data_IF_822504742213
#
_entry.id   IF_822504742213
#
_cell.length_a   1.000
_cell.length_b   1.000
_cell.length_c   1.000
_cell.angle_alpha   90.00
_cell.angle_beta   90.00
_cell.angle_gamma   90.00
#
_symmetry.space_group_name_H-M   'P 1'
#
loop_
_entity.id
_entity.type
_entity.pdbx_description
1 polymer ?
#
# COMPACT_ATOMS: atom_id res chain seq x y z
N UNK A 1 -20.84 10.39 -16.53
CA UNK A 1 -20.07 9.24 -16.17
C UNK A 1 -18.63 9.13 -16.01
N UNK A 2 -18.76 8.29 -14.87
CA UNK A 2 -17.00 8.15 -14.07
C UNK A 2 -16.23 7.51 -15.12
N UNK A 3 -15.09 8.11 -15.58
CA UNK A 3 -13.61 7.40 -16.08
C UNK A 3 -12.88 6.98 -15.14
N UNK A 4 -12.07 5.89 -16.04
CA UNK A 4 -11.21 4.96 -15.85
C UNK A 4 -10.37 4.54 -16.67
N UNK A 5 -9.22 4.84 -16.15
CA UNK A 5 -7.80 4.12 -17.02
C UNK A 5 -6.87 3.46 -16.06
N UNK A 6 -6.59 2.06 -16.68
CA UNK A 6 -5.19 1.12 -16.10
C UNK A 6 -4.96 0.89 -16.91
N UNK A 7 -3.23 0.84 -16.64
CA UNK A 7 -2.35 0.89 -17.48
C UNK A 7 -2.05 -0.95 -17.03
N UNK A 8 -1.71 -1.53 -17.83
CA UNK A 8 -1.08 -3.02 -18.08
C UNK A 8 0.67 -3.14 -17.41
N UNK A 9 0.65 -2.49 -16.50
CA UNK A 9 1.89 -2.27 -15.88
C UNK A 9 2.09 -3.83 -14.98
N UNK A 10 3.41 -4.19 -15.16
CA UNK A 10 3.59 -5.29 -15.02
C UNK A 10 3.89 -5.40 -13.17
N UNK A 11 3.80 -6.13 -12.28
CA UNK A 11 4.04 -5.94 -10.75
C UNK A 11 4.80 -6.71 -10.46
N UNK A 12 5.84 -6.10 -9.66
CA UNK A 12 7.37 -6.80 -8.91
C UNK A 12 7.32 -6.44 -7.81
N UNK A 13 7.53 -7.25 -6.80
CA UNK A 13 7.60 -7.24 -5.62
C UNK A 13 9.03 -7.07 -5.16
N UNK A 14 9.35 -6.29 -3.82
CA UNK A 14 10.44 -5.49 -3.45
C UNK A 14 11.53 -7.01 -3.18
N UNK A 15 13.07 -6.68 -3.39
CA UNK A 15 13.68 -8.12 -3.20
C UNK A 15 13.95 -8.14 -1.61
N UNK A 16 14.14 -7.13 -0.83
CA UNK A 16 14.60 -6.94 0.38
C UNK A 16 14.00 -5.71 1.24
N UNK A 17 13.61 -5.40 2.38
CA UNK A 17 12.93 -4.49 3.22
C UNK A 17 13.36 -2.86 3.14
N UNK A 18 14.21 -2.10 2.26
CA UNK A 18 14.46 -1.32 1.77
C UNK A 18 14.51 -0.70 0.28
N UNK A 19 14.28 -1.74 -0.83
CA UNK A 19 13.88 -1.63 -2.45
C UNK A 19 12.92 -1.22 -3.02
N UNK A 20 11.74 -0.60 -2.04
CA UNK A 20 10.25 0.03 -2.79
C UNK A 20 10.80 1.05 -3.69
N UNK A 21 11.71 1.34 -3.88
CA UNK A 21 11.30 2.39 -5.06
C UNK A 21 12.15 1.53 -5.80
N UNK A 22 13.91 0.89 -5.78
CA UNK A 22 14.26 -0.26 -7.14
C UNK A 22 12.99 -0.87 -7.68
N UNK A 23 12.13 -1.93 -6.98
CA UNK A 23 10.77 -2.34 -7.41
C UNK A 23 10.35 -1.61 -8.40
N UNK A 24 9.88 -0.41 -7.59
CA UNK A 24 8.75 0.63 -8.59
C UNK A 24 9.62 1.10 -10.05
N UNK A 25 10.80 1.51 -9.72
CA UNK A 25 11.79 1.09 -11.08
C UNK A 25 11.74 0.47 -11.98
N UNK A 26 11.70 -0.87 -11.80
CA UNK A 26 11.63 -2.44 -12.24
C UNK A 26 10.20 -1.94 -13.19
N UNK A 27 9.54 -2.58 -12.40
CA UNK A 27 7.84 -1.76 -12.76
C UNK A 27 7.93 -1.26 -14.16
N UNK A 28 8.09 0.09 -13.97
CA UNK A 28 7.76 1.73 -14.79
C UNK A 28 9.06 1.24 -16.30
N UNK A 29 10.31 1.07 -15.70
CA UNK A 29 11.47 0.59 -17.02
C UNK A 29 10.35 -0.89 -17.77
N UNK A 30 10.11 -1.31 -17.54
CA UNK A 30 9.52 -3.01 -17.79
C UNK A 30 8.37 -2.41 -18.79
N UNK A 31 7.51 -1.52 -18.36
CA UNK A 31 6.45 -1.09 -19.17
C UNK A 31 7.11 0.08 -19.83
N UNK A 32 8.31 0.80 -20.29
CA UNK A 32 9.02 1.64 -21.31
C UNK A 32 9.53 0.80 -22.12
N UNK A 33 9.66 -0.52 -21.81
CA UNK A 33 10.38 -1.72 -22.60
C UNK A 33 11.84 -1.84 -22.90
N UNK A 34 12.58 -1.58 -21.28
CA UNK A 34 13.67 -1.25 -20.95
C UNK A 34 13.77 -3.17 -20.77
N UNK A 35 12.81 -3.68 -20.74
CA UNK A 35 12.98 -5.34 -19.72
C UNK A 35 13.13 -5.68 -18.51
N UNK A 36 13.18 -6.46 -18.29
CA UNK A 36 13.50 -6.83 -17.05
C UNK A 36 15.08 -6.10 -16.22
N UNK A 37 15.02 -5.55 -15.14
CA UNK A 37 16.51 -4.76 -14.83
C UNK A 37 16.68 -5.53 -13.21
N UNK A 38 17.52 -6.03 -12.59
CA UNK A 38 17.62 -6.58 -11.50
C UNK A 38 17.43 -4.80 -10.51
N UNK A 39 16.84 -5.20 -9.26
CA UNK A 39 16.72 -4.28 -8.38
C UNK A 39 17.93 -4.05 -7.74
N UNK A 40 18.92 -4.47 -7.57
CA UNK A 40 20.33 -4.71 -7.03
C UNK A 40 21.07 -3.37 -7.61
N UNK A 41 21.17 -3.71 -8.68
CA UNK A 41 21.42 -2.35 -9.93
C UNK A 41 20.93 -0.81 -9.72
N UNK A 42 19.21 -1.06 -10.23
CA UNK A 42 18.76 0.50 -9.68
C UNK A 42 18.26 0.33 -8.53
N UNK A 43 18.74 -0.22 -7.43
CA UNK A 43 19.11 0.45 -5.88
C UNK A 43 20.24 1.02 -5.72
N UNK A 44 21.35 0.49 -6.42
CA UNK A 44 22.86 1.22 -6.16
C UNK A 44 23.05 2.53 -7.10
N UNK A 45 21.87 2.79 -8.35
CA UNK A 45 22.14 3.46 -8.68
C UNK A 45 21.35 5.01 -8.62
N UNK A 46 20.41 3.98 -7.97
CA UNK A 46 19.52 5.48 -7.04
C UNK A 46 20.18 6.14 -6.02
N UNK A 47 20.54 4.80 -5.39
CA UNK A 47 21.45 5.41 -4.23
C UNK A 47 22.60 6.48 -4.49
N UNK A 48 23.37 6.08 -5.19
CA UNK A 48 24.59 7.21 -5.51
C UNK A 48 24.43 8.30 -6.12
N UNK A 49 22.70 8.62 -6.48
CA UNK A 49 22.55 9.62 -7.15
C UNK A 49 21.24 10.30 -6.46
N UNK A 50 21.44 10.06 -5.11
CA UNK A 50 20.56 10.75 -4.07
C UNK A 50 21.33 11.47 -3.74
N UNK A 51 21.05 13.25 -4.03
CA UNK A 51 21.98 13.66 -3.27
C UNK A 51 21.68 15.30 -2.93
N UNK A 52 20.57 15.00 -2.85
CA UNK A 52 19.63 16.49 -2.94
C UNK A 52 19.54 16.91 -1.08
N UNK A 53 19.36 15.47 -0.27
CA UNK A 53 19.41 15.36 0.82
C UNK A 53 20.16 14.77 1.58
N UNK A 54 21.71 15.89 1.62
CA UNK A 54 22.79 15.12 2.46
C UNK A 54 23.41 14.46 3.49
N UNK A 55 21.94 14.48 4.04
CA UNK A 55 22.15 14.32 5.78
C UNK A 55 21.07 13.47 5.96
N UNK A 56 20.82 12.99 4.88
CA UNK A 56 19.12 11.57 5.39
C UNK A 56 19.37 10.29 4.24
N UNK A 57 19.64 9.45 5.08
CA UNK A 57 20.31 8.19 4.72
C UNK A 57 18.91 7.52 4.00
N UNK A 58 18.75 7.85 3.04
CA UNK A 58 17.63 7.74 1.47
C UNK A 58 18.19 6.28 1.18
N UNK A 59 16.88 4.78 1.12
CA UNK A 59 17.25 3.76 0.64
C UNK A 59 17.16 4.16 -0.67
N UNK A 60 16.21 5.01 -1.22
CA UNK A 60 15.62 5.57 -2.13
C UNK A 60 15.23 6.76 -2.35
N UNK A 61 16.29 7.86 -2.68
CA UNK A 61 16.19 9.09 -2.63
C UNK A 61 15.19 9.47 -4.00
N UNK A 62 14.31 10.99 -3.92
CA UNK A 62 13.17 10.99 -5.05
C UNK A 62 14.37 11.42 -6.31
N UNK A 63 15.44 11.91 -6.31
CA UNK A 63 16.29 12.65 -7.12
C UNK A 63 16.91 11.22 -7.66
N UNK A 64 17.03 10.39 -7.20
CA UNK A 64 18.30 9.79 -7.22
C UNK A 64 17.25 8.52 -8.29
N UNK A 65 15.84 8.20 -7.61
CA UNK A 65 14.57 7.62 -8.41
C UNK A 65 14.42 8.06 -9.60
N UNK A 66 14.34 9.66 -10.00
CA UNK A 66 14.73 10.06 -11.10
C UNK A 66 15.43 10.11 -12.22
N UNK A 67 16.92 10.39 -11.56
CA UNK A 67 17.99 9.84 -12.28
C UNK A 67 18.04 8.27 -12.85
N UNK A 68 18.02 7.30 -11.90
CA UNK A 68 17.41 6.57 -12.62
C UNK A 68 16.29 5.38 -13.68
N UNK A 69 15.15 5.94 -13.85
CA UNK A 69 14.15 5.93 -14.17
C UNK A 69 14.99 6.86 -15.66
N UNK A 70 15.74 7.97 -15.81
CA UNK A 70 15.87 8.84 -17.19
C UNK A 70 17.63 8.14 -17.62
N UNK A 71 18.16 7.37 -16.76
CA UNK A 71 19.50 6.85 -17.64
C UNK A 71 18.90 5.45 -17.46
N UNK A 72 17.82 4.87 -17.73
CA UNK A 72 17.53 3.25 -17.91
C UNK A 72 16.77 3.25 -18.74
N UNK A 73 16.93 4.00 -19.54
CA UNK A 73 15.65 4.06 -21.07
C UNK A 73 15.90 5.11 -21.38
N UNK A 74 15.14 4.80 -22.86
CA UNK A 74 16.01 5.80 -24.30
C UNK A 74 14.84 6.56 -24.61
N UNK A 75 13.45 6.52 -24.55
CA UNK A 75 11.90 6.66 -24.56
C UNK A 75 11.35 7.51 -23.93
N UNK A 76 11.63 7.79 -22.77
CA UNK A 76 10.61 8.82 -22.02
C UNK A 76 11.71 9.74 -21.29
N UNK A 77 10.96 10.68 -20.61
CA UNK A 77 11.37 11.58 -19.68
C UNK A 77 10.60 11.88 -18.89
N UNK A 78 10.80 11.53 -17.18
CA UNK A 78 10.31 11.84 -16.68
C UNK A 78 11.10 13.02 -15.31
N UNK A 79 10.36 13.53 -14.44
CA UNK A 79 10.90 15.15 -13.66
C UNK A 79 10.52 14.40 -12.22
N UNK A 80 11.17 15.31 -11.47
CA UNK A 80 10.45 15.16 -9.84
C UNK A 80 9.26 16.12 -9.39
N UNK A 81 8.18 15.93 -9.14
CA UNK A 81 6.99 16.60 -8.98
C UNK A 81 7.16 16.88 -7.32
N UNK A 82 7.43 17.75 -6.30
CA UNK A 82 7.40 18.18 -5.33
C UNK A 82 6.79 19.25 -4.67
N UNK A 83 5.02 18.87 -4.90
CA UNK A 83 4.50 19.46 -4.79
C UNK A 83 3.77 20.24 -3.35
N UNK A 84 3.32 21.41 -2.98
CA UNK A 84 3.11 21.95 -2.06
C UNK A 84 1.48 21.35 -1.61
N UNK A 85 0.78 20.29 -2.34
CA UNK A 85 -0.84 20.30 -2.16
C UNK A 85 -0.63 18.66 -2.61
N UNK A 86 -1.57 18.12 -1.32
CA UNK A 86 -1.98 16.31 -2.01
C UNK A 86 -2.45 16.46 -3.38
N UNK A 87 -3.67 17.48 -3.91
CA UNK A 87 -4.67 17.30 -4.24
C UNK A 87 -3.74 17.60 -5.98
N UNK A 88 -2.44 18.50 -5.66
CA UNK A 88 -2.17 18.89 -6.88
C UNK A 88 -1.23 17.70 -7.67
N UNK A 89 -0.66 17.30 -6.74
CA UNK A 89 0.31 15.84 -6.82
C UNK A 89 -0.06 14.89 -7.80
N UNK A 90 -1.80 14.59 -6.98
CA UNK A 90 -2.59 13.60 -7.25
C UNK A 90 -3.08 13.09 -8.96
N UNK A 91 -3.48 15.04 -9.19
CA UNK A 91 -3.09 15.69 -10.52
C UNK A 91 -2.66 15.39 -11.39
N UNK A 92 -1.25 15.41 -11.29
CA UNK A 92 -0.41 15.20 -11.92
C UNK A 92 -0.03 13.60 -12.12
N UNK A 93 0.05 12.55 -11.23
CA UNK A 93 -0.44 11.36 -11.36
C UNK A 93 -1.17 10.84 -12.52
N UNK A 94 -2.45 11.57 -12.22
CA UNK A 94 -3.88 11.03 -13.03
C UNK A 94 -3.42 11.60 -14.75
N UNK A 95 -2.54 12.84 -14.81
CA UNK A 95 -2.28 13.03 -16.25
C UNK A 95 -1.27 12.45 -16.21
N UNK A 96 -0.30 12.49 -16.21
CA UNK A 96 0.75 10.84 -16.18
C UNK A 96 0.25 9.87 -16.86
N UNK A 97 -0.60 9.31 -15.92
CA UNK A 97 -1.11 7.86 -16.79
C UNK A 97 -1.90 8.12 -17.96
N UNK A 98 -2.68 9.26 -18.24
CA UNK A 98 -4.21 9.67 -19.05
C UNK A 98 -2.76 10.13 -20.39
N UNK A 99 -2.26 10.64 -20.53
CA UNK A 99 -1.59 11.44 -21.51
C UNK A 99 0.03 10.55 -21.99
N UNK A 100 0.52 10.10 -20.91
CA UNK A 100 1.99 9.79 -21.40
C UNK A 100 1.68 8.42 -20.77
N UNK A 101 0.63 7.42 -20.67
CA UNK A 101 0.58 5.80 -20.42
C UNK A 101 1.41 5.24 -20.31
N UNK A 102 1.80 5.92 -19.02
CA UNK A 102 2.90 5.10 -17.94
C UNK A 102 2.58 5.61 -16.35
N UNK A 103 3.18 4.38 -15.89
CA UNK A 103 3.01 4.53 -14.64
C UNK A 103 3.81 5.56 -14.16
N UNK A 104 3.25 6.57 -13.05
CA UNK A 104 4.31 7.60 -11.91
C UNK A 104 4.56 6.60 -10.54
N UNK A 105 5.58 6.90 -10.01
CA UNK A 105 5.61 6.51 -8.81
C UNK A 105 5.37 7.50 -8.03
N UNK A 106 4.47 6.92 -6.71
CA UNK A 106 4.30 8.04 -6.25
C UNK A 106 5.10 7.69 -4.46
N UNK A 107 5.69 8.79 -3.82
CA UNK A 107 6.19 8.92 -2.43
C UNK A 107 5.35 9.26 -1.13
N UNK A 108 5.00 7.41 -0.29
CA UNK A 108 3.72 7.58 0.75
C UNK A 108 4.52 7.27 2.22
N UNK A 109 2.93 7.58 2.91
CA UNK A 109 3.55 7.13 4.02
C UNK A 109 4.39 7.88 4.37
N UNK A 110 4.59 9.29 4.18
CA UNK A 110 5.32 10.58 4.64
C UNK A 110 6.76 10.11 4.41
N UNK A 111 7.06 9.38 3.36
CA UNK A 111 8.60 9.14 3.29
C UNK A 111 9.12 7.40 3.53
N UNK A 112 8.34 6.73 3.83
CA UNK A 112 8.39 4.98 4.31
C UNK A 112 8.83 4.73 3.30
N UNK A 113 7.71 4.80 1.76
CA UNK A 113 7.56 3.57 0.79
C UNK A 113 7.48 4.69 -0.30
N UNK A 114 7.80 3.95 -1.20
CA UNK A 114 7.47 4.18 -3.25
C UNK A 114 6.13 3.42 -3.18
N UNK A 115 5.50 3.49 -4.48
CA UNK A 115 4.30 2.26 -4.85
C UNK A 115 4.33 2.82 -6.26
N UNK A 116 4.01 2.19 -7.47
CA UNK A 116 3.29 2.23 -8.48
C UNK A 116 1.91 2.61 -9.12
N UNK A 117 1.40 3.83 -9.41
CA UNK A 117 0.25 4.10 -9.76
C UNK A 117 -0.04 3.67 -11.49
N UNK A 118 -0.58 2.96 -11.37
CA UNK A 118 -0.69 2.19 -12.96
C UNK A 118 -2.20 2.75 -13.68
N UNK A 119 -3.04 3.37 -12.19
CA UNK A 119 -4.99 3.63 -12.73
C UNK A 119 -5.27 4.54 -11.74
N UNK A 120 -6.33 5.31 -12.54
CA UNK A 120 -7.12 6.27 -11.95
C UNK A 120 -8.57 6.18 -12.02
N UNK A 121 -9.54 6.34 -10.94
CA UNK A 121 -10.68 6.33 -11.77
C UNK A 121 -11.22 8.26 -11.36
N UNK A 122 -11.93 9.01 -12.16
CA UNK A 122 -12.75 9.87 -12.61
C UNK A 122 -13.90 10.55 -12.91
N UNK A 123 -14.25 11.73 -12.57
CA UNK A 123 -15.69 12.39 -12.75
C UNK A 123 -15.89 12.88 -14.20
N UNK A 124 -14.19 12.34 -14.85
CA UNK A 124 -14.12 12.65 -16.54
C UNK A 124 -12.35 12.73 -16.83
N UNK A 125 -12.55 12.53 -17.67
CA UNK A 125 -10.71 12.53 -18.62
C UNK A 125 -10.35 13.87 -18.51
N UNK A 126 -9.13 13.75 -17.71
CA UNK A 126 -8.31 15.34 -17.49
C UNK A 126 -8.28 15.83 -19.16
N UNK A 127 -8.31 17.36 -19.04
CA UNK A 127 -7.72 17.60 -20.67
C UNK A 127 -6.38 18.61 -20.78
N UNK A 128 -5.80 18.81 -19.51
CA UNK A 128 -4.57 19.31 -19.31
C UNK A 128 -4.08 19.07 -18.05
N UNK A 129 -2.43 18.94 -18.12
CA UNK A 129 -2.00 19.12 -16.75
C UNK A 129 -2.52 20.15 -15.49
N UNK A 130 -3.48 21.03 -15.48
CA UNK A 130 -3.39 21.96 -14.92
C UNK A 130 -5.17 21.75 -14.90
N UNK A 131 -5.42 21.17 -15.70
CA UNK A 131 -6.93 20.37 -15.26
C UNK A 131 -7.28 20.40 -13.77
N UNK A 132 -8.22 20.98 -13.12
CA UNK A 132 -9.22 20.94 -12.44
C UNK A 132 -10.33 20.74 -11.92
N UNK A 133 -11.14 20.92 -13.16
CA UNK A 133 -12.81 20.52 -13.52
C UNK A 133 -13.12 19.39 -13.09
N UNK A 134 -12.46 18.14 -13.15
CA UNK A 134 -12.33 16.75 -12.58
C UNK A 134 -12.39 16.52 -11.21
N UNK A 135 -13.21 15.69 -10.40
CA UNK A 135 -12.59 15.06 -9.31
C UNK A 135 -12.08 13.60 -9.72
N UNK A 136 -11.74 13.28 -8.28
CA UNK A 136 -10.57 11.80 -8.42
C UNK A 136 -11.39 11.33 -7.28
N UNK A 137 -11.70 10.10 -7.71
CA UNK A 137 -12.38 8.99 -6.62
C UNK A 137 -11.37 7.89 -6.11
N UNK A 138 -10.68 7.59 -6.80
CA UNK A 138 -9.37 6.44 -6.69
C UNK A 138 -8.46 6.32 -7.49
N UNK A 139 -7.55 5.75 -7.37
CA UNK A 139 -6.33 4.97 -7.73
C UNK A 139 -6.40 3.79 -7.58
N UNK A 140 -5.55 3.03 -9.01
CA UNK A 140 -5.07 2.09 -9.25
C UNK A 140 -3.79 1.40 -8.82
N UNK A 141 -3.18 0.89 -7.70
CA UNK A 141 -1.89 0.52 -7.37
C UNK A 141 -0.99 -0.67 -6.91
N UNK A 142 0.43 -0.60 -7.67
CA UNK A 142 0.85 -2.01 -7.47
C UNK A 142 1.70 -1.59 -6.01
N UNK A 143 1.83 -2.11 -4.59
CA UNK A 143 3.08 -1.96 -3.80
C UNK A 143 3.50 -3.08 -3.61
N UNK A 144 4.61 -2.42 -4.13
CA UNK A 144 5.99 -3.50 -3.95
C UNK A 144 6.34 -4.61 -2.94
N UNK A 145 5.72 -4.27 -1.06
CA UNK A 145 5.63 -4.60 -0.24
C UNK A 145 5.09 -5.72 0.05
N UNK A 146 5.14 -6.70 0.54
CA UNK A 146 6.04 -7.16 1.31
C UNK A 146 7.52 -7.28 0.99
N UNK A 147 8.86 -7.26 1.53
CA UNK A 147 9.37 -8.19 0.80
C UNK A 147 9.90 -9.42 0.79
N UNK A 148 11.03 -10.29 -0.17
CA UNK A 148 11.49 -11.24 -0.01
C UNK A 148 12.58 -11.26 0.42
N UNK A 149 12.78 -12.73 1.17
CA UNK A 149 12.01 -13.86 1.20
C UNK A 149 11.20 -14.05 2.46
N UNK A 150 9.85 -14.34 1.60
CA UNK A 150 8.82 -14.99 2.97
C UNK A 150 9.55 -16.23 3.74
N UNK A 151 10.11 -16.55 4.77
CA UNK A 151 10.49 -17.24 5.77
C UNK A 151 11.34 -18.75 4.84
N UNK A 152 11.63 -18.67 3.63
CA UNK A 152 12.13 -19.93 2.84
C UNK A 152 12.94 -18.67 1.76
N UNK A 153 14.27 -18.88 1.95
CA UNK A 153 15.38 -18.29 1.27
C UNK A 153 15.18 -18.69 -0.27
N UNK A 154 14.67 -18.18 -0.62
CA UNK A 154 14.87 -18.56 -2.24
C UNK A 154 15.65 -17.74 -2.92
N UNK A 155 15.89 -17.72 -3.51
CA UNK A 155 17.41 -17.00 -4.49
C UNK A 155 16.68 -15.71 -5.21
N UNK A 156 17.69 -14.42 -5.39
CA UNK A 156 17.24 -13.18 -5.41
C UNK A 156 16.71 -13.85 -7.20
N UNK A 157 15.29 -12.33 -7.49
CA UNK A 157 14.68 -13.12 -8.54
C UNK A 157 15.99 -12.92 -10.09
N UNK A 158 15.48 -13.75 -10.80
CA UNK A 158 16.56 -13.84 -12.34
C UNK A 158 16.07 -13.99 -13.71
N UNK A 159 15.95 -13.32 -14.61
CA UNK A 159 15.67 -12.81 -15.99
C UNK A 159 15.00 -14.20 -16.32
N UNK A 160 14.53 -15.34 -15.30
CA UNK A 160 13.69 -16.25 -16.40
C UNK A 160 12.19 -16.68 -15.45
N UNK A 161 12.75 -16.19 -14.05
CA UNK A 161 11.82 -16.19 -12.79
C UNK A 161 10.13 -15.33 -13.41
N UNK A 162 8.97 -15.82 -13.37
CA UNK A 162 8.05 -14.72 -12.84
C UNK A 162 7.93 -13.78 -12.09
N UNK A 163 8.76 -12.91 -12.18
CA UNK A 163 8.83 -12.42 -11.14
C UNK A 163 7.44 -11.98 -10.24
N UNK A 164 7.59 -11.95 -9.06
CA UNK A 164 6.57 -11.67 -8.58
C UNK A 164 5.08 -11.66 -9.44
N UNK A 165 4.27 -12.12 -9.95
CA UNK A 165 3.41 -12.16 -10.76
C UNK A 165 2.36 -12.08 -10.28
N UNK A 166 2.23 -11.65 -8.73
CA UNK A 166 0.49 -11.67 -8.37
C UNK A 166 0.59 -12.91 -7.75
N UNK A 167 0.33 -13.06 -6.35
CA UNK A 167 0.70 -13.86 -5.34
C UNK A 167 0.88 -14.28 -4.33
N UNK A 168 1.35 -15.07 -3.35
CA UNK A 168 1.42 -15.17 -2.20
C UNK A 168 2.42 -14.05 -1.52
N UNK A 169 2.92 -13.37 -2.62
CA UNK A 169 4.60 -12.52 -3.22
C UNK A 169 3.86 -11.13 -3.58
N UNK A 170 3.96 -10.29 -2.42
CA UNK A 170 3.45 -8.58 -2.55
C UNK A 170 1.83 -7.90 -2.63
N UNK A 171 1.44 -6.89 -3.16
CA UNK A 171 0.74 -6.59 -3.24
C UNK A 171 0.30 -5.97 -4.67
N UNK A 172 0.01 -6.86 -5.32
CA UNK A 172 -0.70 -6.14 -6.63
C UNK A 172 -1.57 -6.18 -7.00
N UNK A 173 -2.12 -5.01 -7.84
CA UNK A 173 -4.06 -4.84 -8.12
C UNK A 173 -4.87 -4.50 -7.13
N UNK A 174 -3.90 -3.26 -6.03
CA UNK A 174 -4.79 -2.74 -5.14
C UNK A 174 -5.89 -1.24 -5.48
N UNK A 175 -6.98 -1.49 -5.27
CA UNK A 175 -7.36 0.06 -5.58
C UNK A 175 -7.71 0.99 -4.21
N UNK A 176 -6.91 1.77 -4.06
CA UNK A 176 -7.09 2.91 -3.45
C UNK A 176 -8.69 4.12 -3.46
N UNK A 177 -9.26 4.18 -2.84
CA UNK A 177 -10.24 5.00 -2.67
C UNK A 177 -9.82 6.58 -2.34
N UNK A 178 -9.79 8.04 -3.34
CA UNK A 178 -9.08 9.14 -3.23
C UNK A 178 -9.00 9.58 -1.51
N UNK A 179 -10.39 9.42 -0.75
CA UNK A 179 -10.04 10.05 0.46
C UNK A 179 -9.29 8.80 1.19
N UNK A 180 -8.97 7.84 1.79
CA UNK A 180 -7.76 7.09 1.90
C UNK A 180 -6.28 6.94 1.18
N UNK A 181 -6.37 7.52 0.00
CA UNK A 181 -5.00 8.03 -0.43
C UNK A 181 -4.71 9.25 0.50
N UNK A 182 -5.48 10.71 0.36
CA UNK A 182 -5.66 11.57 0.70
C UNK A 182 -4.78 11.45 2.82
N UNK A 183 -5.80 10.91 3.21
CA UNK A 183 -5.49 10.75 4.50
C UNK A 183 -4.14 9.71 5.04
N UNK A 184 -3.92 8.40 4.27
CA UNK A 184 -3.03 7.05 4.90
C UNK A 184 -1.43 7.21 4.02
N UNK A 185 -2.06 7.21 2.50
CA UNK A 185 -1.12 7.03 1.39
C UNK A 185 -0.23 8.48 1.10
N UNK A 186 -0.83 9.27 0.91
CA UNK A 186 -0.24 10.58 0.58
C UNK A 186 -0.02 11.64 1.36
N UNK A 187 0.71 11.66 2.48
CA UNK A 187 0.81 12.32 3.80
C UNK A 187 1.77 13.85 3.71
N UNK A 188 2.67 13.76 3.00
CA UNK A 188 3.43 14.52 1.84
C UNK A 188 5.14 14.02 3.01
N UNK A 189 6.08 14.43 3.04
CA UNK A 189 7.28 14.54 3.41
C UNK A 189 7.13 14.92 4.89
N UNK A 190 7.50 14.79 6.20
CA UNK A 190 7.99 15.44 6.97
C UNK A 190 9.40 16.06 7.90
N UNK A 191 10.55 15.51 6.91
CA UNK A 191 11.35 16.36 6.85
C UNK A 191 12.39 16.48 6.13
N UNK A 192 13.49 16.89 5.69
CA UNK A 192 14.80 17.13 5.28
C UNK A 192 14.25 18.15 4.13
N UNK A 193 14.90 17.76 3.17
CA UNK A 193 15.14 19.07 1.31
C UNK A 193 13.41 18.76 0.86
N UNK A 194 12.78 17.77 0.97
CA UNK A 194 11.41 18.07 0.50
C UNK A 194 10.70 17.95 1.76
N UNK A 195 10.83 18.48 3.11
CA UNK A 195 9.37 19.08 4.31
C UNK A 195 8.60 19.50 3.52
N UNK A 196 7.18 18.85 4.00
CA UNK A 196 6.01 19.59 3.71
C UNK A 196 5.69 19.66 1.97
N UNK A 197 6.19 18.70 1.27
CA UNK A 197 6.27 18.48 0.20
C UNK A 197 5.63 17.07 -0.33
N UNK A 198 4.42 16.90 -1.07
CA UNK A 198 4.11 15.67 -1.94
C UNK A 198 4.78 15.21 -2.96
N UNK A 199 5.29 14.24 -3.23
CA UNK A 199 6.40 13.74 -3.96
C UNK A 199 6.28 12.59 -4.71
N UNK A 200 6.08 12.78 -6.15
CA UNK A 200 5.95 11.55 -7.10
C UNK A 200 6.91 12.20 -8.32
N UNK A 201 7.60 11.10 -9.00
CA UNK A 201 8.40 10.99 -10.44
C UNK A 201 7.39 10.93 -11.96
N UNK A 202 6.99 11.77 -12.22
CA UNK A 202 5.76 11.84 -13.04
C UNK A 202 6.09 12.71 -14.32
N UNK A 203 5.64 12.66 -15.29
CA UNK A 203 5.58 13.41 -16.52
C UNK A 203 5.96 14.96 -16.29
N UNK A 204 7.08 15.41 -18.02
CA UNK A 204 7.39 17.12 -17.55
C UNK A 204 6.57 17.98 -17.88
N UNK A 205 5.54 17.75 -17.99
CA UNK A 205 4.55 19.04 -18.13
C UNK A 205 4.46 19.82 -16.55
N UNK A 206 3.98 21.05 -16.50
CA UNK A 206 3.97 21.98 -15.75
C UNK A 206 2.56 21.61 -14.42
N UNK A 207 2.72 21.77 -13.21
CA UNK A 207 1.46 21.08 -12.07
C UNK A 207 0.48 22.40 -12.11
N UNK A 208 -0.48 21.89 -11.89
CA UNK A 208 -1.65 23.26 -11.68
C UNK A 208 -1.50 23.57 -11.14
N UNK A 209 -1.30 25.03 -11.07
CA UNK A 209 -1.66 26.40 -10.31
C UNK A 209 -2.71 26.72 -9.75
N UNK A 210 -3.63 26.24 -9.80
CA UNK A 210 -4.81 26.42 -9.36
C UNK A 210 -5.32 25.36 -8.62
N UNK A 211 -6.53 25.25 -7.93
CA UNK A 211 -7.04 24.37 -7.05
C UNK A 211 -8.33 24.22 -7.27
N UNK A 212 -9.22 22.95 -7.43
CA UNK A 212 -10.73 23.25 -7.31
C UNK A 212 -11.10 24.00 -6.21
N UNK A 213 -12.40 24.86 -6.95
CA UNK A 213 -13.48 25.66 -5.66
C UNK A 213 -13.74 24.99 -4.68
N UNK A 214 -13.96 23.53 -4.50
CA UNK A 214 -14.11 22.90 -3.50
C UNK A 214 -13.98 21.02 -3.97
N UNK A 215 -13.53 20.57 -3.18
CA UNK A 215 -13.46 18.96 -2.94
C UNK A 215 -14.67 18.96 -1.84
N UNK A 216 -15.70 17.68 -2.47
CA UNK A 216 -16.65 17.41 -2.28
C UNK A 216 -16.02 16.21 -1.52
N UNK A 217 -16.08 16.28 -0.25
CA UNK A 217 -15.96 14.79 0.75
C UNK A 217 -17.00 14.08 0.60
N UNK A 218 -17.17 12.35 0.28
CA UNK A 218 -18.43 11.59 0.87
C UNK A 218 -19.19 12.28 2.19
N UNK A 219 -20.07 12.30 2.08
CA UNK A 219 -20.75 12.48 4.00
C UNK A 219 -20.94 10.37 4.42
N UNK A 220 -20.07 11.02 5.57
CA UNK A 220 -20.36 9.19 6.39
C UNK A 220 -21.82 8.94 6.36
N UNK A 221 -21.60 7.46 5.94
CA UNK A 221 -22.73 6.94 5.86
C UNK A 221 -23.61 7.05 7.29
N UNK A 222 -22.88 6.39 8.13
CA UNK A 222 -23.47 6.37 9.48
C UNK A 222 -22.37 7.38 10.54
N UNK A 223 -23.20 7.87 11.97
CA UNK A 223 -22.64 8.65 12.42
C UNK A 223 -21.41 8.10 13.73
N UNK A 224 -20.56 7.07 13.32
CA UNK A 224 -19.56 6.68 14.13
C UNK A 224 -19.53 6.24 15.45
N UNK A 225 -20.53 6.50 16.23
CA UNK A 225 -20.74 6.33 17.45
C UNK A 225 -20.86 4.81 17.66
N UNK A 226 -20.93 3.75 17.19
CA UNK A 226 -20.54 2.36 17.81
C UNK A 226 -19.90 2.04 15.89
N UNK A 227 -19.22 1.09 16.48
CA UNK A 227 -18.91 0.11 15.61
C UNK A 227 -19.69 -1.05 14.66
N UNK A 228 -19.67 -0.42 13.73
CA UNK A 228 -20.64 -1.53 12.92
C UNK A 228 -20.49 -3.21 12.75
N UNK A 229 -21.39 -3.58 12.46
CA UNK A 229 -21.58 -4.86 12.62
C UNK A 229 -21.25 -5.62 11.86
N UNK A 230 -20.31 -7.04 11.84
CA UNK A 230 -20.01 -8.08 10.86
C UNK A 230 -20.76 -7.78 9.72
N UNK A 231 -22.20 -8.19 10.06
CA UNK A 231 -23.17 -8.17 8.81
C UNK A 231 -23.06 -7.14 7.72
N UNK A 232 -23.55 -5.95 8.87
CA UNK A 232 -23.79 -4.68 7.87
C UNK A 232 -22.13 -4.42 7.09
N UNK A 233 -20.78 -5.01 7.68
CA UNK A 233 -19.42 -4.70 6.82
C UNK A 233 -19.70 -5.55 5.33
N UNK A 234 -20.43 -6.85 5.76
CA UNK A 234 -20.55 -7.57 4.56
C UNK A 234 -21.55 -6.96 3.34
N UNK A 235 -22.08 -6.01 3.69
CA UNK A 235 -23.61 -5.31 2.84
C UNK A 235 -22.44 -4.36 1.80
N UNK A 236 -21.90 -3.39 3.06
CA UNK A 236 -21.24 -2.52 2.35
C UNK A 236 -19.91 -3.03 1.65
N UNK A 237 -19.35 -4.00 2.03
CA UNK A 237 -18.30 -4.12 1.04
C UNK A 237 -18.81 -4.76 -0.04
N UNK A 238 -19.97 -4.94 -0.28
CA UNK A 238 -20.47 -5.47 -1.96
C UNK A 238 -21.01 -4.13 -2.32
N UNK A 239 -21.72 -3.31 -1.61
CA UNK A 239 -21.99 -2.50 -2.00
C UNK A 239 -20.71 -1.25 -2.93
N UNK A 240 -19.62 -1.49 -1.71
CA UNK A 240 -18.65 -0.51 -2.23
C UNK A 240 -17.54 -0.85 -3.58
N UNK A 241 -17.78 -2.16 -3.67
CA UNK A 241 -17.31 -3.27 -4.85
C UNK A 241 -17.82 -2.18 -6.37
N UNK A 242 -19.66 -2.36 -5.92
CA UNK A 242 -20.16 -1.82 -6.94
C UNK A 242 -20.08 -0.39 -7.52
N UNK A 243 -20.41 0.84 -5.96
CA UNK A 243 -20.06 1.96 -6.35
C UNK A 243 -18.39 2.32 -6.70
N UNK A 244 -17.52 1.61 -6.82
CA UNK A 244 -16.13 1.80 -7.02
C UNK A 244 -15.70 1.07 -8.69
N UNK A 245 -17.11 0.61 -9.30
CA UNK A 245 -17.50 0.07 -10.12
C UNK A 245 -15.99 -1.21 -10.23
N UNK A 246 -15.70 -1.93 -9.82
CA UNK A 246 -14.51 -2.68 -9.55
C UNK A 246 -14.77 -4.08 -10.12
N UNK A 247 -16.29 -4.21 -10.13
CA UNK A 247 -16.72 -5.92 -11.02
C UNK A 247 -16.81 -5.71 -12.34
N UNK A 248 -16.92 -4.13 -12.85
CA UNK A 248 -16.73 -4.01 -14.51
C UNK A 248 -15.22 -3.71 -14.92
N UNK A 249 -14.45 -4.16 -14.24
CA UNK A 249 -13.17 -3.71 -14.62
C UNK A 249 -13.02 -5.29 -14.63
N UNK A 250 -12.02 -5.83 -16.25
CA UNK A 250 -11.47 -6.51 -16.58
C UNK A 250 -10.29 -7.58 -15.71
N UNK A 251 -9.55 -6.73 -15.20
CA UNK A 251 -8.59 -7.04 -14.00
C UNK A 251 -9.24 -7.36 -12.58
N UNK A 252 -10.44 -7.17 -12.15
CA UNK A 252 -10.73 -7.16 -10.95
C UNK A 252 -11.82 -8.43 -11.26
N UNK A 253 -12.07 -8.46 -12.66
CA UNK A 253 -13.44 -9.42 -12.72
C UNK A 253 -12.96 -11.12 -12.48
N UNK A 254 -12.10 -11.19 -12.57
CA UNK A 254 -10.43 -12.74 -12.41
C UNK A 254 -11.33 -12.67 -10.81
N UNK A 255 -11.28 -11.97 -10.07
CA UNK A 255 -10.78 -12.21 -8.66
C UNK A 255 -12.07 -12.24 -7.98
N UNK A 256 -13.54 -11.35 -8.46
CA UNK A 256 -14.83 -10.91 -7.95
C UNK A 256 -15.70 -12.13 -8.47
N UNK A 257 -15.57 -12.55 -9.72
CA UNK A 257 -16.67 -13.49 -10.31
C UNK A 257 -17.08 -14.72 -9.72
N UNK A 258 -17.86 -14.51 -8.98
CA UNK A 258 -19.00 -15.71 -8.17
C UNK A 258 -18.17 -15.46 -6.78
N UNK A 259 -17.42 -14.94 -6.30
CA UNK A 259 -17.41 -14.55 -4.77
C UNK A 259 -18.11 -14.19 -3.80
N UNK A 260 -18.30 -14.61 -2.74
CA UNK A 260 -19.29 -13.97 -1.85
C UNK A 260 -18.51 -13.70 -0.37
N UNK A 261 -19.01 -12.70 0.10
CA UNK A 261 -18.09 -11.83 1.47
C UNK A 261 -17.83 -12.96 2.22
N UNK A 262 -16.72 -12.79 2.84
CA UNK A 262 -16.10 -13.99 3.91
C UNK A 262 -16.31 -13.28 5.50
N UNK A 263 -15.61 -14.01 6.32
CA UNK A 263 -15.46 -13.51 7.35
C UNK A 263 -14.89 -12.30 7.76
N UNK A 264 -16.09 -10.75 8.07
CA UNK A 264 -15.11 -9.75 8.42
C UNK A 264 -14.32 -9.71 9.55
N UNK A 265 -12.92 -9.20 9.17
CA UNK A 265 -11.90 -9.27 10.66
C UNK A 265 -12.19 -7.52 10.49
N UNK A 266 -12.01 -7.21 12.57
CA UNK A 266 -11.81 -5.56 12.79
C UNK A 266 -10.79 -5.67 12.69
N UNK A 267 -10.08 -4.59 12.36
CA UNK A 267 -8.78 -3.73 12.43
C UNK A 267 -8.60 -2.72 13.14
N UNK A 268 -7.78 -2.25 14.31
CA UNK A 268 -7.46 -1.02 14.82
C UNK A 268 -6.45 -0.31 14.71
N UNK A 269 -6.54 0.79 14.08
CA UNK A 269 -5.67 1.86 13.80
C UNK A 269 -4.91 2.14 15.27
N UNK A 270 -3.30 1.63 15.03
CA UNK A 270 -2.59 2.56 16.21
C UNK A 270 -2.10 4.14 16.38
N UNK A 271 -2.35 4.28 15.18
CA UNK A 271 -1.66 5.51 14.50
C UNK A 271 -2.85 6.87 14.44
N UNK A 272 -4.24 6.80 14.85
CA UNK A 272 -5.27 7.57 14.93
C UNK A 272 -6.09 7.12 16.84
N UNK A 273 -6.51 7.88 17.40
CA UNK A 273 -7.74 7.44 18.00
C UNK A 273 -8.71 7.26 17.87
N UNK A 274 -9.25 5.91 17.83
CA UNK A 274 -10.86 5.75 17.47
C UNK A 274 -11.05 5.18 16.16
N UNK A 275 -10.15 5.07 15.38
CA UNK A 275 -10.35 4.76 13.76
C UNK A 275 -10.40 3.02 13.90
N UNK A 276 -11.15 2.47 12.93
CA UNK A 276 -10.80 1.00 12.77
C UNK A 276 -11.78 1.18 11.40
N UNK A 277 -11.73 -0.34 10.90
CA UNK A 277 -11.53 -0.82 9.66
C UNK A 277 -11.64 -2.29 9.70
N UNK A 278 -12.96 -2.47 8.92
CA UNK A 278 -13.21 -4.10 9.10
C UNK A 278 -12.14 -4.42 7.28
N UNK A 279 -11.78 -5.48 7.52
CA UNK A 279 -11.20 -6.69 6.19
C UNK A 279 -12.39 -7.13 5.93
N UNK A 280 -13.01 -7.19 4.92
CA UNK A 280 -14.03 -8.25 4.24
C UNK A 280 -13.51 -8.86 2.92
N UNK A 281 -13.05 -10.17 3.28
CA UNK A 281 -12.59 -11.35 2.26
C UNK A 281 -13.83 -11.40 1.43
N UNK A 282 -13.58 -11.87 0.01
CA UNK A 282 -14.34 -11.77 -0.93
C UNK A 282 -13.95 -13.46 -1.41
N UNK A 283 -14.65 -14.50 -1.25
CA UNK A 283 -14.75 -15.98 -1.03
C UNK A 283 -14.71 -16.83 -2.14
N UNK A 284 -14.27 -17.59 -2.94
CA UNK A 284 -14.94 -18.12 -3.74
C UNK A 284 -14.39 -19.57 -3.66
N UNK A 285 -15.14 -20.84 -3.53
CA UNK A 285 -14.83 -22.16 -3.22
C UNK A 285 -14.20 -21.91 -1.84
N UNK A 286 -14.01 -21.45 -0.54
CA UNK A 286 -13.73 -21.51 0.27
C UNK A 286 -11.92 -20.61 0.42
N UNK A 287 -11.74 -19.94 -0.82
CA UNK A 287 -10.44 -19.64 -0.83
C UNK A 287 -11.03 -18.33 -1.10
N UNK A 288 -9.87 -16.95 -0.20
CA UNK A 288 -10.15 -15.69 -0.66
C UNK A 288 -9.53 -15.11 -2.07
N UNK A 289 -10.41 -14.50 -2.76
CA UNK A 289 -9.97 -14.15 -4.28
C UNK A 289 -9.72 -12.91 -4.19
N UNK A 290 -10.47 -11.68 -3.30
CA UNK A 290 -10.24 -10.01 -2.84
C UNK A 290 -10.29 -9.93 -1.81
N UNK A 291 -9.89 -8.72 -1.21
CA UNK A 291 -10.16 -8.45 0.24
C UNK A 291 -10.88 -6.77 -0.06
N UNK A 292 -11.62 -6.40 0.54
CA UNK A 292 -12.03 -4.70 0.71
C UNK A 292 -12.06 -4.48 1.96
N UNK A 293 -11.77 -3.40 2.44
CA UNK A 293 -11.37 -2.75 3.33
C UNK A 293 -12.49 -1.66 4.01
N UNK A 294 -13.35 -1.36 5.05
CA UNK A 294 -14.78 -0.54 4.90
C UNK A 294 -14.35 -0.50 6.38
N UNK A 295 -14.32 1.18 6.51
CA UNK A 295 -14.79 2.18 7.41
C UNK A 295 -15.52 1.41 8.24
N UNK A 296 -15.92 0.92 9.60
CA UNK A 296 -15.60 0.50 10.83
C UNK A 296 -16.82 1.17 11.45
N UNK A 297 -16.60 2.33 11.43
CA UNK A 297 -17.32 3.30 12.04
C UNK A 297 -18.49 4.35 11.27
N UNK A 298 -18.13 4.22 10.42
CA UNK A 298 -18.87 5.71 9.15
C UNK A 298 -19.47 4.33 7.67
N UNK A 299 -18.89 3.61 8.24
CA UNK A 299 -19.40 2.64 6.56
C UNK A 299 -18.61 3.40 5.03
N UNK A 300 -17.57 3.98 5.07
CA UNK A 300 -16.95 4.50 4.08
C UNK A 300 -16.09 3.11 3.28
N UNK A 301 -16.06 3.40 2.18
CA UNK A 301 -14.83 2.22 1.18
C UNK A 301 -13.66 2.71 1.41
N UNK A 302 -13.01 2.08 1.90
CA UNK A 302 -11.29 2.99 1.68
C UNK A 302 -10.88 2.33 0.68
N UNK A 303 -10.24 0.70 0.44
CA UNK A 303 -9.38 0.51 -0.71
C UNK A 303 -10.00 -0.97 -0.52
N UNK A 304 -9.65 -1.54 -2.08
CA UNK A 304 -9.64 -3.02 -2.02
C UNK A 304 -8.77 -3.72 -2.90
N UNK A 305 -8.27 -5.04 -3.17
CA UNK A 305 -6.86 -5.55 -3.19
C UNK A 305 -7.69 -7.22 -3.77
N UNK A 306 -7.12 -7.23 -5.04
CA UNK A 306 -7.28 -8.74 -6.19
C UNK A 306 -5.84 -9.38 -5.64
N UNK A 307 -6.50 -10.81 -5.30
CA UNK A 307 -5.78 -12.06 -4.52
C UNK A 307 -5.36 -12.82 -5.53
N UNK A 308 -4.27 -12.80 -5.72
CA UNK A 308 -3.57 -14.08 -6.99
C UNK A 308 -4.00 -15.55 -6.24
N UNK A 309 -4.68 -16.76 -7.50
CA UNK A 309 -5.61 -17.69 -6.79
C UNK A 309 -4.78 -18.71 -6.55
N UNK A 310 -4.58 -19.32 -5.14
CA UNK A 310 -3.94 -19.60 -4.56
C UNK A 310 -4.35 -19.98 -3.04
N UNK A 311 -4.04 -20.89 -2.25
CA UNK A 311 -4.41 -21.61 -0.69
C UNK A 311 -3.33 -20.41 0.21
N UNK A 312 -2.40 -19.63 0.10
CA UNK A 312 -1.63 -19.22 0.48
C UNK A 312 -1.47 -17.44 0.65
N UNK A 313 -2.27 -16.82 0.66
CA UNK A 313 -2.19 -15.52 0.40
C UNK A 313 -2.02 -15.31 1.76
N UNK A 314 -1.37 -14.20 2.49
CA UNK A 314 -1.26 -13.75 3.68
C UNK A 314 -2.15 -12.92 4.22
N UNK A 315 -3.39 -12.89 3.48
CA UNK A 315 -4.33 -12.18 4.09
C UNK A 315 -5.06 -13.09 5.49
N UNK A 316 -4.99 -12.26 6.60
CA UNK A 316 -6.00 -12.70 7.81
C UNK A 316 -5.34 -14.33 8.13
N UNK A 317 -3.97 -15.56 7.55
CA UNK A 317 -4.50 -16.95 7.70
C UNK A 317 -3.91 -17.13 9.14
N UNK A 318 -3.65 -16.58 10.08
CA UNK A 318 -3.33 -16.57 11.64
C UNK A 318 -4.80 -16.91 12.45
N UNK A 319 -5.28 -18.29 12.42
CA UNK A 319 -5.91 -17.86 13.58
C UNK A 319 -5.63 -18.00 14.66
N UNK A 320 -6.28 -17.43 15.84
CA UNK A 320 -5.78 -17.42 17.34
C UNK A 320 -5.19 -18.74 17.56
N UNK A 321 -5.83 -19.78 17.30
CA UNK A 321 -5.02 -21.02 18.23
C UNK A 321 -4.03 -21.30 17.31
N UNK A 322 -3.59 -21.19 16.13
CA UNK A 322 -2.47 -21.48 15.42
C UNK A 322 -1.13 -20.19 15.72
N UNK A 323 -1.93 -18.48 16.42
CA UNK A 323 -1.37 -18.19 16.95
C UNK A 323 -0.34 -18.41 18.59
N UNK A 324 -1.18 -18.78 19.28
CA UNK A 324 -0.84 -19.16 20.59
C UNK A 324 -0.25 -20.28 20.38
N UNK A 325 -0.01 -21.37 19.37
CA UNK A 325 0.61 -22.37 19.33
C UNK A 325 1.85 -21.89 18.96
N UNK A 326 2.37 -20.94 18.19
CA UNK A 326 3.19 -20.16 17.68
C UNK A 326 4.12 -19.45 18.67
N UNK A 327 3.63 -18.50 19.77
CA UNK A 327 3.65 -17.66 20.63
C UNK A 327 4.05 -17.94 22.07
N UNK A 328 3.23 -19.08 22.62
CA UNK A 328 3.39 -19.20 23.64
C UNK A 328 4.39 -20.15 24.16
N UNK A 329 4.53 -20.12 25.63
CA UNK A 329 5.97 -21.50 25.68
C UNK A 329 7.21 -20.96 25.30
N UNK A 330 7.57 -19.86 23.90
CA UNK A 330 8.49 -19.81 23.17
C UNK A 330 9.69 -18.19 24.17
N UNK A 331 10.58 -18.53 23.94
CA UNK A 331 11.47 -17.50 24.71
C UNK A 331 12.10 -16.24 23.34
N UNK A 332 11.70 -15.40 23.61
CA UNK A 332 11.87 -13.69 22.93
C UNK A 332 13.01 -13.18 23.51
N UNK A 333 13.75 -12.36 22.57
CA UNK A 333 14.89 -11.68 22.57
C UNK A 333 14.24 -10.03 22.99
N UNK A 334 14.26 -9.59 23.63
CA UNK A 334 14.41 -8.10 23.71
C UNK A 334 15.21 -7.16 23.41
N UNK A 335 14.85 -6.37 22.59
CA UNK A 335 16.21 -5.23 22.12
C UNK A 335 16.29 -4.73 23.46
N UNK A 336 17.95 -4.25 22.98
CA UNK A 336 18.69 -3.11 24.06
C UNK A 336 19.02 -4.01 25.20
N UNK A 337 19.28 -5.16 25.43
CA UNK A 337 20.02 -5.86 26.28
C UNK A 337 18.56 -6.08 27.15
N UNK A 338 17.57 -5.59 26.80
CA UNK A 338 16.16 -6.18 27.89
C UNK A 338 16.17 -7.71 28.50
N UNK A 339 16.90 -8.72 27.66
CA UNK A 339 17.27 -10.05 28.13
C UNK A 339 15.70 -10.56 27.66
N UNK A 340 15.47 -11.71 27.85
CA UNK A 340 14.68 -12.61 27.40
C UNK A 340 13.35 -12.85 28.04
N UNK A 341 12.59 -12.62 27.01
CA UNK A 341 11.15 -12.79 27.40
C UNK A 341 10.36 -14.25 27.14
N UNK A 342 10.14 -14.81 28.30
CA UNK A 342 9.34 -16.33 28.29
C UNK A 342 7.71 -15.80 28.07
N UNK A 343 7.01 -15.84 26.98
CA UNK A 343 5.88 -15.99 27.01
C UNK A 343 4.95 -16.98 27.67
N UNK A 344 4.08 -17.15 29.14
CA UNK A 344 3.81 -18.02 30.15
C UNK A 344 1.90 -17.76 29.41
N UNK A 345 1.26 -19.12 29.11
CA UNK A 345 0.24 -19.57 28.58
C UNK A 345 -0.34 -18.86 29.90
N UNK A 346 -1.53 -18.40 29.78
CA UNK A 346 -2.70 -17.57 31.08
C UNK A 346 -2.28 -16.82 31.70
N UNK A 347 -1.07 -15.47 31.30
CA UNK A 347 -0.19 -14.41 31.50
C UNK A 347 -0.18 -13.68 30.17
N UNK A 348 0.02 -14.21 29.43
CA UNK A 348 -0.48 -13.15 27.54
C UNK A 348 -1.52 -13.01 27.59
N UNK A 349 -1.90 -11.29 27.44
CA UNK A 349 -2.96 -11.26 26.81
C UNK A 349 -2.79 -10.88 25.22
N UNK A 350 -3.66 -12.12 24.66
CA UNK A 350 -3.74 -11.47 22.84
C UNK A 350 -5.05 -10.55 22.53
N UNK A 351 -4.76 -9.56 21.66
CA UNK A 351 -5.99 -9.31 21.27
C UNK A 351 -6.93 -9.88 20.37
N UNK A 352 -8.21 -9.70 20.69
CA UNK A 352 -9.35 -10.15 19.61
C UNK A 352 -9.48 -9.81 18.77
N UNK A 353 -9.24 -8.14 18.54
CA UNK A 353 -8.96 -7.57 16.97
C UNK A 353 -7.64 -7.78 16.69
N UNK A 354 -7.16 -7.21 15.00
CA UNK A 354 -6.28 -7.19 14.77
C UNK A 354 -5.89 -5.57 15.39
N UNK A 355 -4.72 -4.95 15.16
CA UNK A 355 -4.04 -3.64 14.76
C UNK A 355 -3.37 -3.56 13.63
N UNK A 356 -3.64 -2.27 13.53
CA UNK A 356 -2.37 -1.64 12.35
C UNK A 356 -1.91 -0.58 12.09
N UNK A 357 -0.79 -0.12 11.72
CA UNK A 357 -0.61 1.06 11.27
C UNK A 357 0.81 1.59 10.23
N UNK A 358 1.15 1.84 9.67
CA UNK A 358 1.97 2.11 8.69
C UNK A 358 3.41 2.57 9.73
N UNK A 359 4.19 1.25 9.52
CA UNK A 359 5.53 0.98 9.77
C UNK A 359 6.11 0.44 8.85
N UNK A 360 7.39 0.00 9.44
CA UNK A 360 8.58 -0.65 8.55
C UNK A 360 8.40 -1.97 8.34
N UNK A 361 7.66 -2.30 9.88
CA UNK A 361 7.15 -3.83 9.38
C UNK A 361 5.80 -4.06 9.01
N UNK A 362 4.92 -3.20 8.48
CA UNK A 362 3.91 -3.27 7.95
C UNK A 362 3.45 -2.18 7.45
N UNK A 363 3.56 -2.08 5.63
CA UNK A 363 3.55 -0.60 4.41
C UNK A 363 2.10 -1.61 3.48
N UNK A 364 1.19 -2.09 4.54
CA UNK A 364 0.18 -2.61 3.90
C UNK A 364 -1.19 -2.61 5.04
N UNK A 365 -2.27 -2.12 4.92
CA UNK A 365 -3.29 -2.29 5.61
C UNK A 365 -3.82 -3.55 5.52
N UNK A 366 -3.85 -4.91 5.08
CA UNK A 366 -3.70 -6.17 4.62
C UNK A 366 -2.57 -7.19 5.11
N UNK A 367 -1.72 -6.93 6.42
CA UNK A 367 -0.88 -7.00 7.11
C UNK A 367 -0.55 -6.82 7.99
N UNK A 368 -1.75 -6.48 9.26
CA UNK A 368 -2.15 -6.50 10.57
C UNK A 368 -1.64 -7.05 11.23
N UNK A 369 -1.58 -6.79 12.46
CA UNK A 369 -0.59 -7.47 13.65
C UNK A 369 -1.92 -7.95 14.46
N UNK A 370 -1.64 -9.32 15.43
CA UNK A 370 -2.16 -9.57 16.80
C UNK A 370 -1.61 -8.87 17.87
N UNK A 371 -1.87 -7.93 18.61
CA UNK A 371 -0.89 -7.39 19.40
C UNK A 371 -0.96 -8.27 20.86
N UNK A 372 0.34 -8.58 21.27
CA UNK A 372 0.40 -9.59 22.59
C UNK A 372 0.66 -8.79 23.56
N UNK A 373 0.13 -8.83 24.83
CA UNK A 373 0.56 -7.79 26.00
C UNK A 373 1.07 -9.04 27.04
N UNK A 374 2.26 -8.51 27.12
CA UNK A 374 2.86 -9.43 28.83
C UNK A 374 3.28 -8.37 29.74
N UNK A 375 2.80 -8.00 30.74
CA UNK A 375 3.24 -6.85 31.42
C UNK A 375 3.02 -5.68 31.04
N UNK A 376 4.19 -4.57 31.30
CA UNK A 376 5.19 -3.65 30.42
C UNK A 376 4.99 -3.74 28.55
N UNK A 377 5.04 -5.54 28.43
CA UNK A 377 5.65 -5.71 26.76
C UNK A 377 4.88 -5.35 25.90
N UNK A 378 4.77 -4.87 24.81
CA UNK A 378 3.94 -5.17 23.67
C UNK A 378 5.09 -5.65 22.52
N UNK A 379 4.52 -7.33 22.26
CA UNK A 379 4.85 -7.76 20.92
C UNK A 379 3.76 -7.65 19.87
N UNK A 380 4.08 -7.85 18.80
CA UNK A 380 3.24 -7.87 17.33
C UNK A 380 3.25 -9.29 16.59
N UNK A 381 2.15 -9.62 16.18
CA UNK A 381 2.30 -10.74 15.32
C UNK A 381 1.61 -10.72 13.96
N UNK A 382 2.10 -10.34 13.28
CA UNK A 382 1.97 -10.03 11.76
C UNK A 382 0.70 -10.96 11.26
N UNK A 383 -0.10 -10.67 10.17
CA UNK A 383 -1.23 -11.58 9.50
C UNK A 383 -0.32 -13.00 9.00
N UNK A 384 1.27 -12.95 8.82
CA UNK A 384 1.64 -14.30 8.48
C UNK A 384 2.78 -14.47 8.82
N UNK A 385 2.35 -13.93 10.41
CA UNK A 385 2.92 -14.90 11.80
C UNK A 385 4.31 -14.57 11.94
N UNK A 386 4.94 -13.59 11.37
CA UNK A 386 6.31 -12.73 11.77
C UNK A 386 5.88 -12.33 12.71
N UNK A 387 7.06 -12.30 14.15
CA UNK A 387 6.62 -11.57 15.48
C UNK A 387 7.90 -10.36 15.47
N UNK A 388 7.28 -9.48 16.04
CA UNK A 388 7.89 -8.07 15.86
C UNK A 388 8.25 -7.55 17.61
N UNK A 389 9.48 -7.20 18.36
CA UNK A 389 8.83 -6.61 19.37
C UNK A 389 8.82 -5.26 19.68
N UNK A 390 8.99 -4.55 18.87
CA UNK A 390 8.37 -3.42 18.04
C UNK A 390 7.34 -2.36 17.09
N UNK A 391 6.94 -1.86 16.35
CA UNK A 391 6.75 -0.83 15.81
C UNK A 391 7.93 -0.01 15.30
N UNK A 392 8.35 0.00 14.08
CA UNK A 392 9.47 0.86 13.92
C UNK A 392 8.50 2.22 12.98
N UNK A 393 8.72 3.34 13.36
CA UNK A 393 7.76 4.64 12.75
C UNK A 393 9.17 5.78 12.14
N UNK A 394 9.02 6.22 10.96
CA UNK A 394 10.03 7.09 10.38
C UNK A 394 9.69 8.16 11.06
N UNK A 395 10.05 8.82 11.81
CA UNK A 395 9.79 10.44 12.42
C UNK A 395 9.00 11.18 12.98
N UNK A 396 7.52 10.14 12.17
CA UNK A 396 6.46 10.97 12.79
C UNK A 396 5.77 10.05 13.68
N UNK A 397 5.46 8.74 13.74
CA UNK A 397 4.59 8.00 13.92
C UNK A 397 3.02 7.92 13.06
N UNK A 398 3.78 8.40 12.21
CA UNK A 398 2.93 9.10 10.82
C UNK A 398 2.77 10.55 10.59
#
# INVERSE_FOLDING_TARGET
MTTTEDLGTEYHQQDTDYYCGAACAQMVLEECGSGHIDQVSLYNDNHSHSTTDTGVNWATGPDGLTWTLNNRQSGRYFVLDALATEDAISRMIVWTIHHYRVSPVALVFGWAHWIAVRGYTTSGHPTSSTDVGYTITGFDVNNPWPPTPGMAAEPPHTTGDGCGSGGTRGVSDEYISYQTWQDDYMTGVPGGHWSGRFVAVCDPEPPPERHPERVERPLPRYDGTEILSPDLARELSLESLKEAGLRERETWTRALEGTEPGEPQLVQRLDRNDAFYWIVPQVRDGIATAAVNVDALYGGFQQARALAAGEDTALLTLERRALDERILGRVIDLPRKAGQLRLRPGIACVSRHWVWKPCDQSLSPYYPFRQVCYGDQHLYVRSDGRLFTRLTVNGRGI
#
